data_IF_822631107302
#
_entry.id   IF_822631107302
#
_cell.length_a   1.000
_cell.length_b   1.000
_cell.length_c   1.000
_cell.angle_alpha   90.00
_cell.angle_beta   90.00
_cell.angle_gamma   90.00
#
_symmetry.space_group_name_H-M   'P 1'
#
loop_
_entity.id
_entity.type
_entity.pdbx_description
1 polymer ?
#
# COMPACT_ATOMS: atom_id res chain seq x y z
N UNK A 1 16.57 61.23 23.40
CA UNK A 1 16.84 59.96 24.53
C UNK A 1 16.80 58.47 23.85
N UNK A 2 17.69 57.91 23.39
CA UNK A 2 18.60 57.67 22.41
C UNK A 2 18.59 57.20 21.30
N UNK A 3 18.74 58.41 20.14
CA UNK A 3 19.89 58.66 19.33
C UNK A 3 20.94 58.01 19.06
N UNK A 4 20.83 57.18 17.57
CA UNK A 4 21.86 56.31 16.55
C UNK A 4 21.29 55.94 15.54
N UNK A 5 21.37 56.46 14.50
CA UNK A 5 22.21 57.62 13.85
C UNK A 5 23.58 56.27 12.18
N UNK A 6 22.65 56.87 11.59
CA UNK A 6 23.49 56.90 10.15
C UNK A 6 24.60 55.49 9.73
N UNK A 7 24.63 55.36 8.49
CA UNK A 7 24.67 55.94 7.24
C UNK A 7 24.98 54.32 6.46
N UNK A 8 23.66 54.45 4.95
CA UNK A 8 24.41 55.00 3.82
C UNK A 8 25.26 55.27 3.17
N UNK A 9 25.93 54.77 2.12
CA UNK A 9 26.82 54.68 1.15
C UNK A 9 26.22 53.85 0.11
N UNK A 10 25.69 54.37 -0.97
CA UNK A 10 25.59 54.42 -2.40
C UNK A 10 27.50 54.13 -2.97
N UNK A 11 27.29 53.36 -4.20
CA UNK A 11 28.45 53.53 -5.15
C UNK A 11 27.88 52.76 -6.34
N UNK A 12 27.65 53.82 -7.08
CA UNK A 12 27.86 53.58 -8.75
C UNK A 12 28.71 53.28 -9.13
N UNK A 13 28.72 52.56 -10.49
CA UNK A 13 29.98 52.25 -11.36
C UNK A 13 29.39 50.77 -12.46
N UNK A 14 28.78 50.67 -13.40
CA UNK A 14 29.22 50.19 -14.91
C UNK A 14 30.14 51.14 -15.26
N UNK A 15 30.85 50.43 -16.80
CA UNK A 15 30.44 49.86 -17.63
C UNK A 15 31.26 48.76 -18.15
N UNK A 16 31.41 47.35 -18.89
CA UNK A 16 31.79 46.87 -20.53
C UNK A 16 33.08 46.43 -20.10
N UNK A 17 32.88 45.16 -20.47
CA UNK A 17 33.76 44.04 -20.54
C UNK A 17 33.83 42.89 -21.67
N UNK A 18 33.20 43.22 -22.64
CA UNK A 18 32.97 41.56 -23.25
C UNK A 18 34.18 41.03 -23.84
N UNK A 19 34.39 39.73 -23.65
CA UNK A 19 35.57 39.31 -24.29
C UNK A 19 35.73 37.36 -23.27
N UNK A 20 35.28 36.69 -24.15
CA UNK A 20 35.94 35.42 -24.02
C UNK A 20 36.00 34.71 -23.02
N UNK A 21 35.41 34.34 -22.60
CA UNK A 21 35.88 32.42 -21.54
C UNK A 21 34.46 31.48 -22.09
N UNK A 22 33.96 30.99 -23.36
CA UNK A 22 33.24 29.86 -23.37
C UNK A 22 34.78 28.62 -23.79
N UNK A 23 34.91 28.18 -22.74
CA UNK A 23 35.66 26.68 -22.24
C UNK A 23 36.37 26.59 -21.39
N UNK A 24 35.49 26.33 -20.34
CA UNK A 24 35.75 25.18 -19.55
C UNK A 24 34.83 25.26 -18.48
N UNK A 25 33.49 24.53 -18.47
CA UNK A 25 32.76 24.22 -17.22
C UNK A 25 32.27 22.66 -17.87
N UNK A 26 33.17 21.27 -17.83
CA UNK A 26 32.82 20.12 -17.48
C UNK A 26 32.52 20.26 -16.28
N UNK A 27 31.68 19.92 -15.97
CA UNK A 27 30.19 19.40 -14.91
C UNK A 27 31.44 18.82 -13.60
N UNK A 28 32.11 19.46 -12.76
CA UNK A 28 31.64 19.00 -11.49
C UNK A 28 30.69 19.07 -10.56
N UNK A 29 29.43 17.93 -10.68
CA UNK A 29 28.51 17.38 -10.01
C UNK A 29 28.67 17.41 -8.42
N UNK A 30 28.17 18.06 -7.89
CA UNK A 30 28.69 18.30 -6.37
C UNK A 30 28.83 17.15 -5.57
N UNK A 31 29.94 16.40 -5.30
CA UNK A 31 30.44 15.76 -4.80
C UNK A 31 29.22 15.35 -3.70
N UNK A 32 28.91 13.92 -3.88
CA UNK A 32 27.62 13.21 -3.16
C UNK A 32 28.29 13.16 -1.87
N UNK A 33 28.71 13.64 -0.79
CA UNK A 33 29.23 13.80 0.86
C UNK A 33 28.80 12.70 1.05
N UNK A 34 29.61 11.48 1.07
CA UNK A 34 28.98 10.28 1.40
C UNK A 34 29.11 9.97 2.99
N UNK A 35 28.25 10.62 3.31
CA UNK A 35 28.37 10.46 4.88
C UNK A 35 27.28 8.77 5.42
N UNK A 36 29.14 8.05 5.57
CA UNK A 36 29.01 7.30 6.74
C UNK A 36 28.10 7.80 7.80
N UNK A 37 26.93 7.43 8.30
CA UNK A 37 26.42 7.44 9.81
C UNK A 37 26.52 5.98 10.67
N UNK A 38 27.10 6.48 11.86
CA UNK A 38 27.25 5.05 12.50
C UNK A 38 25.74 5.11 12.89
N UNK A 39 24.88 4.29 12.85
CA UNK A 39 23.40 4.07 13.25
C UNK A 39 23.52 2.40 13.64
N UNK A 40 22.05 1.68 14.42
CA UNK A 40 21.63 0.64 14.36
C UNK A 40 21.24 0.11 12.71
N UNK A 41 21.70 -1.26 12.76
CA UNK A 41 21.23 -1.79 11.33
C UNK A 41 20.93 -3.34 11.05
N UNK A 42 19.59 -3.52 10.65
CA UNK A 42 19.24 -5.23 10.42
C UNK A 42 18.83 -5.13 9.12
N UNK A 43 19.74 -6.33 8.57
CA UNK A 43 19.77 -7.10 7.13
C UNK A 43 18.92 -8.28 7.16
N UNK A 44 17.61 -8.86 7.67
CA UNK A 44 16.76 -9.57 7.33
C UNK A 44 17.20 -10.85 6.11
N UNK A 45 17.26 -11.90 5.59
CA UNK A 45 17.26 -12.40 4.60
C UNK A 45 16.14 -13.51 4.56
N UNK A 46 15.48 -13.58 4.32
CA UNK A 46 14.03 -14.57 3.84
C UNK A 46 14.23 -15.56 3.75
N UNK A 47 15.44 -15.68 2.79
CA UNK A 47 15.44 -17.16 1.74
C UNK A 47 16.24 -17.67 2.30
N UNK A 48 17.13 -17.57 3.36
CA UNK A 48 18.44 -18.13 3.93
C UNK A 48 17.56 -19.60 5.40
N UNK A 49 16.26 -19.00 5.66
CA UNK A 49 15.20 -19.90 6.69
C UNK A 49 14.40 -20.78 6.28
N UNK A 50 14.15 -20.11 4.65
CA UNK A 50 12.94 -21.17 3.98
C UNK A 50 14.32 -21.95 3.57
N UNK A 51 15.02 -22.40 3.14
CA UNK A 51 16.22 -23.61 2.98
C UNK A 51 16.66 -24.25 3.90
N UNK A 52 16.73 -23.45 5.10
CA UNK A 52 16.94 -24.68 6.06
C UNK A 52 15.47 -25.50 6.63
N UNK A 53 14.13 -24.67 6.64
CA UNK A 53 12.88 -25.21 6.84
C UNK A 53 12.81 -26.31 5.69
N UNK A 54 13.09 -26.05 4.44
CA UNK A 54 13.09 -26.75 3.30
C UNK A 54 13.89 -27.76 3.40
N UNK A 55 14.85 -28.18 3.96
CA UNK A 55 15.45 -29.31 4.28
C UNK A 55 15.35 -30.26 5.68
N UNK A 56 14.67 -29.43 6.65
CA UNK A 56 14.11 -30.28 7.77
C UNK A 56 13.30 -30.55 7.81
N UNK A 57 11.83 -30.18 7.06
CA UNK A 57 10.68 -31.08 6.13
C UNK A 57 11.41 -31.71 5.12
N UNK A 58 12.28 -31.83 4.25
CA UNK A 58 12.12 -33.61 3.23
C UNK A 58 12.95 -34.05 4.59
N UNK A 59 13.96 -33.86 5.49
CA UNK A 59 14.45 -35.08 6.17
C UNK A 59 13.56 -35.87 6.57
N UNK A 60 12.64 -34.91 7.52
CA UNK A 60 11.26 -35.64 7.87
C UNK A 60 10.41 -36.37 7.50
N UNK A 61 10.32 -35.92 6.44
CA UNK A 61 9.24 -36.66 5.39
C UNK A 61 10.06 -38.24 4.72
N UNK A 62 11.61 -38.06 4.30
CA UNK A 62 12.39 -39.40 4.35
C UNK A 62 12.07 -40.29 5.41
N UNK A 63 12.25 -39.89 6.38
CA UNK A 63 12.10 -40.77 7.88
C UNK A 63 10.93 -41.03 8.04
N UNK A 64 9.83 -40.54 7.87
CA UNK A 64 8.31 -41.23 7.87
C UNK A 64 8.33 -42.13 6.94
N UNK A 65 8.19 -42.28 5.55
CA UNK A 65 7.56 -42.78 4.63
C UNK A 65 8.60 -44.06 4.35
N UNK A 66 10.14 -43.47 3.85
CA UNK A 66 11.06 -44.32 3.45
C UNK A 66 11.36 -45.59 4.64
N UNK A 67 11.79 -45.08 5.83
CA UNK A 67 12.19 -45.89 6.79
C UNK A 67 10.60 -47.08 7.11
N UNK A 68 9.66 -46.89 6.92
CA UNK A 68 8.62 -47.54 6.64
C UNK A 68 8.87 -48.48 6.03
N UNK A 69 8.49 -47.78 4.93
CA UNK A 69 8.30 -49.11 3.21
C UNK A 69 9.80 -49.98 2.98
N UNK A 70 10.75 -49.67 3.64
CA UNK A 70 12.23 -50.32 3.58
C UNK A 70 11.63 -51.51 4.73
N UNK A 71 11.63 -51.42 5.73
CA UNK A 71 11.15 -51.96 6.81
C UNK A 71 9.74 -53.16 6.38
N UNK A 72 8.94 -52.85 6.36
CA UNK A 72 8.20 -53.53 4.88
C UNK A 72 8.54 -54.67 4.45
N UNK A 73 9.14 -54.04 3.27
CA UNK A 73 9.82 -54.63 2.22
C UNK A 73 10.35 -56.06 2.88
N UNK A 74 11.13 -55.96 3.50
CA UNK A 74 11.82 -57.05 4.74
C UNK A 74 10.88 -57.89 5.19
N UNK A 75 10.01 -57.63 5.77
CA UNK A 75 8.78 -58.31 6.55
C UNK A 75 8.89 -58.39 7.49
N UNK A 76 9.31 -57.13 8.03
CA UNK A 76 9.06 -56.92 9.46
C UNK A 76 7.96 -55.34 9.91
N UNK A 77 6.80 -56.38 9.70
CA UNK A 77 5.49 -55.54 10.17
C UNK A 77 5.37 -54.74 11.35
N UNK A 78 5.73 -55.02 12.04
CA UNK A 78 6.29 -54.69 13.68
C UNK A 78 7.31 -53.47 13.46
N UNK A 79 8.33 -53.78 13.02
CA UNK A 79 9.43 -52.64 13.22
C UNK A 79 8.85 -51.62 12.34
N UNK A 80 8.29 -51.75 10.59
CA UNK A 80 7.62 -50.42 10.03
C UNK A 80 6.51 -49.33 11.32
N UNK A 81 5.46 -50.03 11.84
CA UNK A 81 5.03 -49.32 12.19
C UNK A 81 5.74 -48.27 13.78
N UNK A 82 6.89 -49.00 14.27
CA UNK A 82 7.49 -47.98 15.02
C UNK A 82 7.93 -46.97 14.76
N UNK A 83 8.91 -47.61 13.32
CA UNK A 83 9.57 -46.70 12.61
C UNK A 83 8.67 -45.49 12.33
N UNK A 84 7.56 -45.31 11.81
CA UNK A 84 6.27 -44.49 11.31
C UNK A 84 6.12 -43.68 12.25
N UNK A 85 5.86 -44.05 13.24
CA UNK A 85 5.13 -43.55 14.53
C UNK A 85 6.72 -42.44 15.18
N UNK A 86 7.75 -42.93 15.60
CA UNK A 86 8.91 -42.22 15.47
C UNK A 86 9.23 -41.03 14.52
N UNK A 87 9.27 -41.17 13.40
CA UNK A 87 9.21 -40.32 11.90
C UNK A 87 8.30 -39.15 12.02
N UNK A 88 6.72 -39.58 13.13
CA UNK A 88 6.02 -39.11 12.93
C UNK A 88 5.87 -37.72 14.51
N UNK A 89 6.98 -38.22 15.14
CA UNK A 89 7.20 -37.57 16.72
C UNK A 89 8.20 -36.63 16.27
N UNK A 90 9.80 -37.29 15.48
CA UNK A 90 10.50 -36.42 15.04
C UNK A 90 10.07 -35.35 14.15
N UNK A 91 9.05 -35.42 13.03
CA UNK A 91 8.62 -34.30 12.24
C UNK A 91 7.69 -33.03 13.45
N UNK A 92 6.97 -33.63 14.56
CA UNK A 92 5.96 -32.21 15.35
C UNK A 92 7.13 -32.23 15.98
N UNK A 93 8.33 -32.71 16.62
CA UNK A 93 9.00 -31.63 17.18
C UNK A 93 9.95 -30.92 16.53
N UNK A 94 10.34 -31.42 15.51
CA UNK A 94 10.61 -30.38 14.52
C UNK A 94 9.90 -28.98 13.94
N UNK A 95 9.23 -29.73 13.92
CA UNK A 95 8.34 -28.07 13.44
C UNK A 95 7.45 -27.20 14.63
N UNK A 96 7.27 -27.79 16.06
CA UNK A 96 7.37 -26.84 17.12
C UNK A 96 8.25 -26.30 17.59
N UNK A 97 9.88 -26.69 17.24
CA UNK A 97 11.40 -26.36 17.58
C UNK A 97 11.44 -24.91 16.34
N UNK A 98 10.75 -25.13 15.43
CA UNK A 98 11.06 -23.98 14.55
C UNK A 98 9.74 -22.65 14.33
N UNK A 99 8.51 -23.73 15.01
CA UNK A 99 7.28 -23.34 15.61
C UNK A 99 8.13 -21.75 16.82
N UNK A 100 8.68 -22.02 17.73
CA UNK A 100 9.04 -21.49 18.72
C UNK A 100 10.78 -20.71 18.03
N UNK A 101 11.70 -21.10 17.68
CA UNK A 101 12.42 -20.13 17.18
C UNK A 101 12.57 -19.10 16.56
N UNK A 102 11.77 -18.75 15.73
CA UNK A 102 11.29 -18.08 14.87
C UNK A 102 11.34 -16.48 15.99
N UNK A 103 11.93 -15.69 16.02
CA UNK A 103 11.42 -14.29 16.50
C UNK A 103 10.58 -13.48 15.77
N UNK A 104 9.67 -13.08 16.96
CA UNK A 104 8.63 -11.99 16.34
C UNK A 104 8.96 -11.15 15.37
N UNK A 105 8.81 -10.43 14.74
CA UNK A 105 9.04 -8.78 13.58
C UNK A 105 9.10 -7.83 14.32
N UNK A 106 8.77 -8.38 15.64
CA UNK A 106 8.75 -6.57 16.59
C UNK A 106 9.98 -7.15 17.62
N UNK A 107 10.71 -8.08 17.11
CA UNK A 107 11.97 -7.98 18.28
C UNK A 107 13.40 -7.90 17.42
N UNK A 108 13.43 -7.36 16.56
CA UNK A 108 14.61 -7.04 15.58
C UNK A 108 15.32 -6.24 16.34
N UNK A 109 17.01 -7.26 16.29
CA UNK A 109 18.10 -7.38 16.97
C UNK A 109 18.96 -6.24 16.09
N UNK A 110 18.31 -4.92 16.20
CA UNK A 110 18.96 -3.92 15.29
C UNK A 110 20.76 -3.70 15.91
N UNK A 111 21.59 -3.97 15.23
CA UNK A 111 23.06 -4.01 16.06
C UNK A 111 23.49 -3.15 15.51
N UNK A 112 24.85 -2.04 15.90
CA UNK A 112 25.56 -1.46 15.74
C UNK A 112 26.17 -1.22 14.29
N UNK A 113 25.91 -0.74 13.21
CA UNK A 113 26.47 -0.70 12.20
C UNK A 113 26.57 0.79 11.28
N UNK A 114 26.53 1.10 10.21
CA UNK A 114 26.74 1.89 9.33
C UNK A 114 26.23 1.49 8.02
N UNK A 115 25.56 2.65 7.48
CA UNK A 115 24.96 2.46 6.35
C UNK A 115 25.18 3.71 5.65
N UNK A 116 25.59 3.29 4.16
CA UNK A 116 25.91 4.28 3.08
C UNK A 116 25.20 4.15 1.88
N UNK A 117 24.91 5.24 1.10
CA UNK A 117 24.26 5.04 -0.01
C UNK A 117 25.42 5.32 -0.96
N UNK A 118 26.04 4.43 -1.73
CA UNK A 118 26.75 4.70 -3.11
C UNK A 118 26.39 4.33 -4.45
N UNK A 119 25.83 5.56 -4.99
CA UNK A 119 25.12 5.31 -6.24
C UNK A 119 24.47 4.75 -6.39
N UNK A 120 23.68 3.74 -7.14
CA UNK A 120 22.83 2.31 -7.08
C UNK A 120 22.74 1.20 -6.02
N UNK A 121 23.61 1.89 -5.12
CA UNK A 121 23.75 1.03 -3.99
C UNK A 121 23.50 1.22 -2.30
N UNK A 122 22.97 0.35 -1.59
CA UNK A 122 23.06 1.18 -0.06
C UNK A 122 24.29 -0.52 0.29
N UNK A 123 25.19 0.43 1.10
CA UNK A 123 25.94 -0.66 1.59
C UNK A 123 25.07 -0.61 3.06
N UNK A 124 25.52 -1.84 3.81
CA UNK A 124 25.77 -1.98 5.23
C UNK A 124 26.42 -2.30 5.93
N UNK A 125 27.44 -1.90 6.71
CA UNK A 125 27.68 -2.53 7.59
C UNK A 125 27.17 -3.25 9.06
N UNK A 126 27.33 -4.21 9.62
CA UNK A 126 27.23 -4.70 10.83
C UNK A 126 28.44 -5.71 11.16
N UNK A 127 28.61 -5.02 12.07
CA UNK A 127 29.75 -5.61 12.95
C UNK A 127 30.93 -5.94 11.52
N UNK A 128 31.41 -7.39 11.26
CA UNK A 128 31.97 -7.42 10.55
C UNK A 128 31.65 -7.76 8.94
N UNK A 129 30.57 -7.64 9.22
CA UNK A 129 29.52 -8.47 7.80
C UNK A 129 29.37 -7.14 7.04
N UNK A 130 29.45 -6.85 6.22
CA UNK A 130 29.07 -6.00 4.92
C UNK A 130 28.29 -6.37 3.87
N UNK A 131 27.01 -5.80 3.75
CA UNK A 131 25.74 -5.95 2.99
C UNK A 131 25.89 -5.25 1.84
N UNK A 132 25.90 -5.03 0.39
CA UNK A 132 25.59 -4.35 -0.35
C UNK A 132 24.02 -5.01 -1.10
N UNK A 133 23.55 -3.81 -0.88
CA UNK A 133 22.00 -3.99 -1.60
C UNK A 133 21.56 -3.23 -3.16
N UNK A 134 21.34 -3.85 -3.95
CA UNK A 134 21.25 -2.67 -5.11
C UNK A 134 19.99 -1.54 -5.26
N UNK A 135 19.51 -0.70 -5.28
CA UNK A 135 18.54 0.15 -5.01
C UNK A 135 17.73 -0.37 -6.14
N UNK A 136 18.19 -0.65 -7.50
CA UNK A 136 17.15 -0.81 -8.23
C UNK A 136 16.15 -2.05 -7.93
N UNK A 137 16.52 -2.48 -6.66
CA UNK A 137 15.66 -4.07 -6.15
C UNK A 137 14.39 -3.10 -5.34
N UNK A 138 15.02 -2.25 -4.92
CA UNK A 138 14.32 -1.24 -4.02
C UNK A 138 12.46 -1.87 -4.37
N UNK A 139 11.76 -2.50 -3.83
CA UNK A 139 10.45 -2.39 -3.58
C UNK A 139 9.83 -0.95 -2.94
N UNK A 140 10.01 -0.76 -1.90
CA UNK A 140 9.58 0.43 -1.62
C UNK A 140 10.08 0.22 0.36
N UNK A 141 9.59 1.40 1.01
CA UNK A 141 10.27 2.00 2.16
C UNK A 141 9.08 2.24 3.22
N UNK A 142 9.01 2.11 4.19
CA UNK A 142 8.17 3.01 5.35
C UNK A 142 9.31 3.40 7.03
N UNK A 143 8.36 4.11 7.88
CA UNK A 143 9.20 4.90 8.99
C UNK A 143 8.47 3.84 9.95
N UNK A 144 9.15 3.24 11.08
CA UNK A 144 8.47 2.63 12.09
C UNK A 144 9.16 2.93 13.11
N UNK A 145 8.21 3.10 14.37
CA UNK A 145 8.51 4.04 15.65
C UNK A 145 9.64 2.70 16.46
N UNK A 146 10.60 2.96 16.78
CA UNK A 146 11.34 1.74 17.66
C UNK A 146 11.83 2.53 18.99
N UNK A 147 11.81 1.69 20.17
CA UNK A 147 12.30 2.23 21.34
C UNK A 147 13.32 2.91 21.60
N UNK A 148 14.48 3.26 20.56
CA UNK A 148 15.37 4.64 21.17
C UNK A 148 14.93 5.46 20.02
N UNK A 149 14.26 5.79 18.72
CA UNK A 149 13.73 6.53 17.98
C UNK A 149 13.23 5.96 16.74
N UNK A 150 13.47 6.65 15.47
CA UNK A 150 12.55 6.02 14.80
C UNK A 150 13.57 5.39 13.56
N UNK A 151 13.07 3.85 12.92
CA UNK A 151 13.82 3.36 12.17
C UNK A 151 13.18 3.53 10.35
N UNK A 152 14.05 3.44 9.43
CA UNK A 152 13.57 3.63 7.87
C UNK A 152 13.88 1.96 7.33
N UNK A 153 12.68 1.53 7.33
CA UNK A 153 12.18 0.51 6.73
C UNK A 153 12.35 0.19 4.98
N UNK A 154 13.11 -0.05 5.07
CA UNK A 154 13.14 -0.43 3.18
C UNK A 154 13.20 -2.16 2.89
N UNK A 155 12.13 -2.55 2.04
CA UNK A 155 11.88 -3.27 1.95
C UNK A 155 12.00 -3.89 0.25
N UNK A 156 13.13 -5.13 0.09
CA UNK A 156 13.47 -5.27 -1.50
C UNK A 156 13.04 -6.06 -1.89
N UNK A 157 12.53 -6.27 -3.40
CA UNK A 157 11.71 -7.28 -4.06
C UNK A 157 12.37 -8.99 -4.18
N UNK A 158 13.56 -9.58 -3.54
CA UNK A 158 13.99 -10.34 -3.06
C UNK A 158 13.45 -11.27 -2.26
N UNK A 159 13.01 -10.11 -1.05
CA UNK A 159 12.60 -10.57 0.14
C UNK A 159 13.20 -10.04 1.30
N UNK A 160 14.29 -9.53 0.94
CA UNK A 160 15.22 -8.67 1.99
C UNK A 160 14.61 -7.62 2.54
N UNK A 161 14.45 -7.29 4.13
CA UNK A 161 14.54 -5.98 4.68
C UNK A 161 15.31 -5.58 5.31
N UNK A 162 15.86 -4.26 5.20
CA UNK A 162 16.78 -3.96 6.04
C UNK A 162 16.37 -2.96 7.08
N UNK A 163 16.28 -2.54 8.12
CA UNK A 163 15.72 -1.59 8.83
C UNK A 163 17.18 -1.28 9.95
N UNK A 164 17.18 0.61 9.50
CA UNK A 164 18.13 1.67 9.71
C UNK A 164 17.42 2.39 10.74
N UNK A 165 17.68 2.31 11.99
CA UNK A 165 18.03 3.02 13.00
C UNK A 165 17.90 4.60 12.66
N UNK A 166 17.13 5.73 13.57
CA UNK A 166 17.79 7.23 13.28
C UNK A 166 17.03 8.03 14.16
N UNK A 167 17.77 9.20 14.42
CA UNK A 167 17.14 10.05 15.87
C UNK A 167 16.09 10.33 15.96
N UNK A 168 15.64 10.46 14.42
CA UNK A 168 14.45 11.06 14.17
C UNK A 168 13.70 11.00 13.23
N UNK A 169 12.46 11.04 13.12
CA UNK A 169 11.40 10.65 11.97
C UNK A 169 11.88 11.58 10.68
N UNK A 170 12.25 12.70 10.78
CA UNK A 170 12.96 13.31 9.46
C UNK A 170 14.14 12.59 9.28
N UNK A 171 15.14 12.78 9.81
CA UNK A 171 15.93 11.56 9.21
C UNK A 171 15.86 10.39 8.59
N UNK A 172 14.48 9.16 8.85
CA UNK A 172 14.47 8.27 8.47
C UNK A 172 13.90 8.65 7.27
N UNK A 173 13.24 9.65 7.09
CA UNK A 173 12.12 10.20 6.01
C UNK A 173 12.77 10.69 4.96
N UNK A 174 14.32 11.35 5.30
CA UNK A 174 15.40 11.79 4.12
C UNK A 174 15.89 10.45 3.80
N UNK A 175 16.58 9.44 4.63
CA UNK A 175 16.90 8.24 4.02
C UNK A 175 16.51 7.74 3.27
N UNK A 176 14.28 7.75 3.41
CA UNK A 176 14.23 7.40 2.65
C UNK A 176 14.11 7.63 1.25
N UNK A 177 13.62 8.65 1.08
CA UNK A 177 13.57 9.71 -0.08
C UNK A 177 14.87 9.36 -0.76
N UNK A 178 16.48 9.61 -0.45
CA UNK A 178 17.78 9.87 -0.76
C UNK A 178 17.60 7.94 -1.69
N UNK A 179 17.28 7.13 -0.83
CA UNK A 179 17.08 5.57 -1.67
C UNK A 179 16.20 5.43 -2.39
N UNK A 180 15.45 6.44 -2.58
CA UNK A 180 14.39 6.58 -3.90
C UNK A 180 13.14 5.70 -3.27
N UNK A 181 12.78 5.33 -2.31
CA UNK A 181 11.80 4.69 -1.67
C UNK A 181 11.12 5.90 -0.66
N UNK A 182 11.35 7.40 -1.00
CA UNK A 182 10.19 8.47 -0.32
C UNK A 182 8.95 8.08 -0.54
N UNK A 183 8.01 9.36 0.09
CA UNK A 183 6.85 9.11 0.01
C UNK A 183 6.02 8.96 -0.92
N UNK A 184 6.61 9.99 -2.45
CA UNK A 184 6.43 10.40 -3.37
C UNK A 184 7.04 9.25 -4.65
N UNK A 185 8.04 8.08 -4.46
CA UNK A 185 8.57 7.90 -5.31
C UNK A 185 8.11 5.89 -5.27
N UNK A 186 7.44 5.48 -6.46
CA UNK A 186 6.40 4.46 -6.43
C UNK A 186 5.84 3.81 -5.75
N UNK A 187 5.52 2.25 -6.43
CA UNK A 187 4.28 1.85 -5.71
C UNK A 187 5.08 1.01 -5.00
N UNK A 188 4.05 1.00 -3.36
CA UNK A 188 5.00 0.22 -2.57
C UNK A 188 4.04 -1.12 -2.01
N UNK A 189 4.84 -2.24 -2.29
CA UNK A 189 4.43 -3.68 -2.08
C UNK A 189 4.72 -3.72 -0.49
N UNK A 190 3.90 -3.01 0.26
CA UNK A 190 4.05 -4.29 1.42
C UNK A 190 3.89 -5.40 1.57
N UNK A 191 4.49 -6.22 1.34
CA UNK A 191 3.81 -7.59 2.56
C UNK A 191 3.41 -7.86 3.80
N UNK A 192 2.22 -7.50 4.07
CA UNK A 192 1.73 -7.98 5.22
C UNK A 192 2.01 -8.76 5.84
N UNK A 193 3.12 -8.84 7.11
CA UNK A 193 3.84 -9.94 7.71
C UNK A 193 2.22 -10.40 8.32
N UNK A 194 1.66 -11.42 8.74
CA UNK A 194 1.06 -11.90 9.89
C UNK A 194 1.45 -11.94 11.16
N UNK A 195 1.70 -11.33 12.04
CA UNK A 195 2.23 -11.42 13.43
C UNK A 195 2.27 -12.39 14.33
N UNK A 196 1.15 -13.19 13.79
CA UNK A 196 1.03 -14.83 14.06
C UNK A 196 1.85 -15.64 13.05
N UNK A 197 3.32 -15.64 13.42
CA UNK A 197 4.04 -16.57 12.32
C UNK A 197 4.05 -17.75 13.18
N UNK A 198 3.47 -17.66 14.63
CA UNK A 198 3.14 -19.28 15.30
C UNK A 198 1.78 -19.93 14.73
N UNK A 199 0.90 -18.91 14.31
CA UNK A 199 -0.39 -19.30 13.86
C UNK A 199 -0.37 -20.03 12.07
N UNK A 200 0.27 -18.77 11.45
CA UNK A 200 0.81 -19.35 10.13
C UNK A 200 1.84 -20.27 10.28
N UNK A 201 2.70 -20.96 10.83
CA UNK A 201 3.34 -21.81 10.94
C UNK A 201 2.90 -23.27 11.58
N UNK A 202 1.85 -22.98 12.50
CA UNK A 202 0.81 -24.26 13.05
C UNK A 202 -0.09 -24.42 12.15
N UNK A 203 -0.45 -23.32 11.22
CA UNK A 203 -1.40 -23.72 10.33
C UNK A 203 -0.43 -24.60 9.10
N UNK A 204 0.37 -23.95 8.78
CA UNK A 204 1.55 -24.38 7.56
C UNK A 204 2.02 -25.98 8.40
N UNK A 205 2.15 -26.53 9.90
CA UNK A 205 2.61 -27.52 10.18
C UNK A 205 1.38 -28.87 9.83
N UNK A 206 -0.06 -27.96 10.29
CA UNK A 206 -1.19 -28.61 10.19
C UNK A 206 -1.84 -29.14 8.93
N UNK A 207 -1.42 -28.28 7.66
CA UNK A 207 -1.34 -28.30 6.28
C UNK A 207 -0.53 -29.66 5.83
N UNK A 208 0.79 -29.41 6.06
CA UNK A 208 2.02 -30.30 5.96
C UNK A 208 1.32 -31.55 6.64
N UNK A 209 1.13 -31.76 7.51
CA UNK A 209 0.09 -32.94 8.54
C UNK A 209 -0.52 -33.83 7.65
N UNK A 210 -1.66 -32.68 7.46
CA UNK A 210 -2.67 -32.95 6.62
C UNK A 210 -2.42 -33.72 5.12
N UNK A 211 -1.54 -32.61 4.36
CA UNK A 211 -1.17 -32.90 3.12
C UNK A 211 -0.20 -34.81 3.54
N UNK A 212 0.18 -34.89 4.58
CA UNK A 212 1.65 -35.72 3.91
C UNK A 212 1.08 -36.82 4.40
N UNK A 213 0.32 -36.79 5.72
CA UNK A 213 0.01 -37.99 6.78
C UNK A 213 -1.38 -38.31 6.68
N UNK A 214 -2.34 -37.37 7.37
CA UNK A 214 -4.06 -37.80 6.88
C UNK A 214 -4.14 -37.74 5.72
N UNK A 215 -3.92 -37.02 4.38
CA UNK A 215 -4.87 -37.01 3.22
C UNK A 215 -4.27 -38.49 2.27
N UNK A 216 -3.14 -39.05 2.75
CA UNK A 216 -2.43 -40.44 1.67
C UNK A 216 -3.34 -41.46 2.72
N UNK A 217 -3.77 -41.73 3.78
CA UNK A 217 -3.98 -42.41 4.81
C UNK A 217 -5.40 -42.45 4.41
N UNK A 218 -6.06 -41.35 4.29
CA UNK A 218 -7.55 -41.33 4.28
C UNK A 218 -7.88 -42.08 2.88
N UNK A 219 -6.92 -41.64 1.64
CA UNK A 219 -6.96 -41.70 0.47
C UNK A 219 -7.22 -43.46 -0.01
N UNK A 220 -5.97 -44.04 1.04
CA UNK A 220 -5.61 -45.60 1.14
C UNK A 220 -6.60 -46.31 1.74
N UNK A 221 -7.68 -45.64 3.05
CA UNK A 221 -8.63 -46.50 3.64
C UNK A 221 -10.49 -45.81 2.70
N UNK A 222 -10.26 -45.41 1.66
CA UNK A 222 -11.17 -45.27 1.11
C UNK A 222 -10.81 -46.03 -0.55
N UNK A 223 -9.88 -46.33 -1.04
CA UNK A 223 -9.46 -46.78 -1.99
C UNK A 223 -9.58 -48.42 -1.23
N UNK A 224 -9.26 -49.21 -0.03
CA UNK A 224 -9.84 -50.11 0.50
C UNK A 224 -11.25 -50.50 0.88
N UNK A 225 -12.26 -49.20 1.19
CA UNK A 225 -12.97 -49.87 1.10
C UNK A 225 -13.95 -49.39 0.06
N UNK A 226 -13.52 -48.73 -0.94
CA UNK A 226 -14.25 -48.90 -2.56
C UNK A 226 -13.79 -50.60 -2.81
N UNK A 227 -12.43 -50.59 -2.89
CA UNK A 227 -12.77 -52.39 -3.12
C UNK A 227 -13.27 -53.30 -2.20
N UNK A 228 -13.63 -53.08 -0.63
CA UNK A 228 -14.21 -54.07 -0.22
C UNK A 228 -15.99 -54.17 -0.87
N UNK A 229 -16.52 -52.54 -0.97
CA UNK A 229 -18.08 -52.25 -1.28
C UNK A 229 -17.92 -52.86 -2.98
N UNK A 230 -17.11 -52.71 -3.70
CA UNK A 230 -17.02 -53.12 -5.30
C UNK A 230 -17.30 -55.05 -5.06
N UNK A 231 -16.13 -55.59 -4.24
CA UNK A 231 -16.82 -57.12 -3.94
C UNK A 231 -18.13 -57.14 -3.57
N UNK A 232 -18.56 -56.79 -2.48
CA UNK A 232 -19.68 -57.15 -2.03
C UNK A 232 -21.33 -57.14 -3.16
N UNK A 233 -20.98 -56.60 -4.66
CA UNK A 233 -21.91 -56.62 -5.34
C UNK A 233 -22.59 -55.35 -5.38
N UNK A 234 -22.60 -54.44 -4.60
CA UNK A 234 -23.18 -53.60 -4.16
C UNK A 234 -23.20 -52.06 -5.32
N UNK A 235 -23.34 -52.36 -6.64
CA UNK A 235 -22.26 -51.90 -7.22
C UNK A 235 -23.23 -50.24 -7.17
N UNK A 236 -23.30 -49.66 -7.16
CA UNK A 236 -23.96 -48.08 -7.25
C UNK A 236 -23.70 -47.17 -6.65
N UNK A 237 -23.09 -47.66 -4.98
CA UNK A 237 -22.82 -46.68 -3.58
C UNK A 237 -21.21 -46.72 -3.82
N UNK A 238 -20.86 -47.44 -4.38
CA UNK A 238 -18.88 -46.85 -3.99
C UNK A 238 -18.83 -45.51 -4.52
N UNK A 239 -18.51 -44.82 -5.21
CA UNK A 239 -18.30 -43.65 -6.13
C UNK A 239 -18.83 -42.35 -5.46
N UNK A 240 -20.50 -42.60 -4.05
CA UNK A 240 -20.93 -41.67 -3.66
C UNK A 240 -20.09 -41.95 -2.57
N UNK A 241 -19.30 -42.76 -1.81
CA UNK A 241 -19.08 -42.85 -0.23
C UNK A 241 -17.58 -42.49 -0.80
N UNK A 242 -17.34 -42.70 -1.97
CA UNK A 242 -15.65 -42.30 -2.24
C UNK A 242 -15.60 -40.68 -2.47
N UNK A 243 -17.05 -40.14 -3.10
CA UNK A 243 -16.42 -38.62 -2.99
C UNK A 243 -17.40 -38.13 -1.91
N UNK A 244 -18.52 -38.53 -0.86
CA UNK A 244 -18.41 -37.83 0.12
C UNK A 244 -17.05 -37.47 0.68
N UNK A 245 -16.16 -38.28 0.78
CA UNK A 245 -15.29 -38.86 1.96
C UNK A 245 -13.89 -37.65 1.74
N UNK A 246 -13.84 -37.45 0.11
CA UNK A 246 -12.81 -36.60 -0.39
C UNK A 246 -12.94 -34.95 -0.19
N UNK A 247 -13.99 -34.79 0.02
CA UNK A 247 -14.67 -33.29 -0.24
C UNK A 247 -14.45 -32.36 1.09
N UNK A 248 -14.79 -32.76 2.38
CA UNK A 248 -14.15 -32.11 3.68
C UNK A 248 -12.58 -32.56 3.54
N UNK A 249 -12.22 -33.23 3.21
CA UNK A 249 -10.48 -33.41 3.49
C UNK A 249 -10.23 -32.07 2.58
N UNK A 250 -9.87 -31.65 1.14
CA UNK A 250 -9.75 -31.07 -0.01
C UNK A 250 -10.46 -29.60 0.60
N UNK A 251 -11.57 -29.18 1.32
CA UNK A 251 -12.06 -28.16 2.05
C UNK A 251 -11.16 -27.83 3.06
N UNK A 252 -10.50 -29.00 4.04
CA UNK A 252 -10.11 -28.40 5.38
C UNK A 252 -8.45 -28.12 4.52
N UNK A 253 -7.97 -28.64 3.37
CA UNK A 253 -6.96 -28.48 2.85
C UNK A 253 -6.90 -26.98 2.45
N UNK A 254 -7.39 -26.48 1.54
CA UNK A 254 -7.96 -25.66 0.88
C UNK A 254 -7.99 -24.08 2.25
N UNK A 255 -8.71 -24.34 2.89
CA UNK A 255 -8.86 -23.31 3.87
C UNK A 255 -7.47 -23.29 4.96
N UNK A 256 -6.66 -24.30 5.19
CA UNK A 256 -5.48 -24.74 5.98
C UNK A 256 -4.38 -23.48 5.12
N UNK A 257 -4.43 -23.94 3.42
CA UNK A 257 -3.75 -23.50 2.57
C UNK A 257 -4.22 -21.54 2.57
N UNK A 258 -5.66 -21.28 2.66
CA UNK A 258 -5.72 -19.93 2.46
C UNK A 258 -5.08 -19.09 3.90
N UNK A 259 -4.82 -19.62 4.94
CA UNK A 259 -4.22 -18.81 6.26
C UNK A 259 -2.42 -18.99 5.85
N UNK A 260 -2.29 -20.30 5.06
CA UNK A 260 -0.76 -19.88 5.27
C UNK A 260 -0.31 -18.75 3.84
N UNK A 261 -0.80 -18.86 2.95
CA UNK A 261 -0.46 -17.72 1.70
C UNK A 261 -0.17 -16.42 2.78
N UNK A 262 0.56 -15.88 2.28
CA UNK A 262 0.97 -14.29 2.10
C UNK A 262 -0.07 -13.77 1.60
N UNK A 263 -0.82 -12.71 2.35
CA UNK A 263 -1.30 -11.32 1.97
C UNK A 263 -0.58 -10.26 1.49
N UNK A 264 -0.35 -9.61 0.43
CA UNK A 264 0.19 -8.42 -0.09
C UNK A 264 -0.69 -7.28 -0.64
N UNK A 265 -0.03 -6.06 0.32
CA UNK A 265 -0.69 -4.74 -0.24
C UNK A 265 0.36 -4.15 -1.42
N UNK A 266 -0.01 -4.23 -2.46
CA UNK A 266 0.25 -2.82 -3.51
C UNK A 266 -0.24 -1.67 -3.53
N UNK A 267 0.33 -0.73 -2.78
CA UNK A 267 -0.92 0.56 -2.94
C UNK A 267 0.24 1.35 -3.94
N UNK A 268 -0.56 1.56 -5.00
CA UNK A 268 -0.35 2.56 -6.40
C UNK A 268 -0.30 4.11 -6.00
N UNK A 269 -0.40 4.43 -7.14
CA UNK A 269 -0.81 6.03 -7.53
C UNK A 269 -2.18 5.67 -8.07
N UNK A 270 -3.04 4.69 -8.20
CA UNK A 270 -4.11 4.48 -8.62
C UNK A 270 -5.16 3.94 -8.01
N UNK A 271 -4.43 3.20 -7.06
CA UNK A 271 -5.15 2.67 -5.58
C UNK A 271 -4.60 1.53 -5.30
N UNK A 272 -5.21 0.54 -3.94
CA UNK A 272 -4.51 -0.47 -3.36
C UNK A 272 -5.30 -1.59 -4.18
N UNK A 273 -4.26 -2.83 -4.35
CA UNK A 273 -4.22 -3.84 -4.99
C UNK A 273 -3.96 -4.95 -3.72
N UNK A 274 -5.32 -5.70 -3.49
CA UNK A 274 -5.02 -6.32 -2.30
C UNK A 274 -4.89 -7.95 -2.61
N UNK A 275 -3.89 -8.29 -2.60
CA UNK A 275 -3.37 -9.87 -3.36
C UNK A 275 -3.99 -10.58 -1.91
N UNK A 276 -4.77 -11.83 -1.87
CA UNK A 276 -4.85 -13.18 -0.87
C UNK A 276 -4.20 -14.67 -1.78
N UNK A 277 -4.48 -15.49 -0.90
CA UNK A 277 -4.20 -16.80 -1.09
C UNK A 277 -4.85 -17.40 -2.92
N UNK A 278 -6.34 -16.65 -2.91
CA UNK A 278 -7.28 -17.20 -3.76
C UNK A 278 -7.74 -15.83 -4.94
N UNK A 279 -7.89 -14.44 -4.09
CA UNK A 279 -8.32 -13.97 -4.49
C UNK A 279 -7.53 -12.55 -5.19
N UNK A 280 -7.78 -11.67 -6.03
CA UNK A 280 -6.41 -9.99 -5.90
C UNK A 280 -8.24 -8.90 -6.65
N UNK A 281 -7.65 -8.31 -5.45
CA UNK A 281 -9.07 -7.39 -5.55
C UNK A 281 -7.97 -5.95 -5.68
N UNK A 282 -8.40 -5.12 -6.50
CA UNK A 282 -7.51 -3.79 -7.20
C UNK A 282 -9.00 -2.89 -6.29
N UNK A 283 -8.72 -1.52 -5.41
CA UNK A 283 -9.65 -0.96 -4.87
C UNK A 283 -8.64 1.03 -5.21
N UNK A 284 -9.65 0.90 -6.35
CA UNK A 284 -9.60 2.55 -6.73
C UNK A 284 -9.50 3.31 -5.07
N UNK A 285 -8.54 4.65 -5.16
CA UNK A 285 -8.98 5.11 -4.28
C UNK A 285 -10.04 6.20 -3.95
N UNK A 286 -10.55 6.46 -5.25
CA UNK A 286 -11.81 6.75 -5.17
C UNK A 286 -13.20 6.04 -4.42
N UNK A 287 -12.63 4.89 -4.27
CA UNK A 287 -13.75 3.99 -3.80
C UNK A 287 -13.38 3.58 -2.13
N UNK A 288 -12.16 3.90 -1.84
CA UNK A 288 -11.96 4.01 -0.64
C UNK A 288 -12.76 5.11 0.09
N UNK A 289 -13.68 4.99 1.12
CA UNK A 289 -13.68 6.01 1.95
C UNK A 289 -13.35 6.73 3.27
N UNK A 290 -12.89 5.26 4.04
CA UNK A 290 -12.19 5.13 5.45
C UNK A 290 -11.38 4.22 5.30
N UNK A 291 -10.49 4.72 6.32
CA UNK A 291 -9.54 3.66 6.73
C UNK A 291 -9.05 3.50 8.03
N UNK A 292 -9.55 2.67 8.68
CA UNK A 292 -9.25 2.53 10.23
C UNK A 292 -8.20 1.12 10.62
N UNK A 293 -7.69 1.88 11.74
CA UNK A 293 -7.07 0.83 13.02
C UNK A 293 -7.99 -0.24 13.41
N UNK A 294 -8.48 -1.42 13.28
CA UNK A 294 -9.44 -2.43 13.82
C UNK A 294 -8.58 -3.46 14.45
N UNK A 295 -8.51 -3.87 15.47
CA UNK A 295 -8.27 -4.81 16.28
C UNK A 295 -9.04 -5.94 16.53
N UNK A 296 -8.50 -7.14 16.37
CA UNK A 296 -9.37 -8.57 16.60
C UNK A 296 -9.09 -9.79 16.55
N UNK A 297 -9.38 -10.42 16.64
CA UNK A 297 -9.53 -12.11 17.39
C UNK A 297 -9.27 -12.34 19.22
N UNK A 298 -9.30 -13.46 19.34
CA UNK A 298 -9.34 -13.62 20.94
C UNK A 298 -8.03 -13.17 21.55
N UNK A 299 -8.53 -12.02 22.60
CA UNK A 299 -7.78 -11.28 23.29
C UNK A 299 -6.84 -9.89 22.81
N UNK A 300 -7.56 -9.87 21.18
CA UNK A 300 -7.06 -7.97 20.71
C UNK A 300 -5.58 -8.16 20.01
N UNK A 301 -5.01 -9.41 19.93
CA UNK A 301 -3.45 -9.31 19.53
C UNK A 301 -3.68 -9.31 18.07
N UNK A 302 -4.56 -9.03 17.06
CA UNK A 302 -4.21 -9.07 15.77
C UNK A 302 -5.06 -7.57 15.59
N UNK A 303 -3.90 -7.40 14.79
CA UNK A 303 -3.79 -5.61 13.86
C UNK A 303 -4.02 -5.83 12.59
N UNK A 304 -5.74 -5.25 12.33
CA UNK A 304 -5.95 -5.10 11.12
C UNK A 304 -6.41 -3.81 10.34
N UNK A 305 -6.19 -3.91 9.32
CA UNK A 305 -6.71 -2.22 8.54
C UNK A 305 -7.44 -2.31 7.81
N UNK A 306 -8.86 -1.96 8.31
CA UNK A 306 -10.22 -1.89 7.64
C UNK A 306 -10.11 -0.48 6.42
N UNK A 307 -10.55 -1.29 5.50
CA UNK A 307 -10.57 -0.15 4.37
C UNK A 307 -12.06 -0.19 3.92
N UNK A 308 -12.71 0.59 4.53
CA UNK A 308 -14.00 0.89 4.16
C UNK A 308 -14.23 1.46 2.69
N UNK A 309 -15.16 0.93 1.61
CA UNK A 309 -15.31 1.22 0.22
C UNK A 309 -17.06 1.64 0.46
N UNK A 310 -17.23 2.83 -0.69
CA UNK A 310 -18.37 3.77 -0.28
C UNK A 310 -19.83 2.51 -0.72
N UNK A 311 -19.95 1.83 -1.28
CA UNK A 311 -21.11 0.71 -1.12
C UNK A 311 -21.44 0.40 0.33
N UNK A 312 -20.57 0.45 1.21
CA UNK A 312 -21.19 -0.22 2.42
C UNK A 312 -19.78 -1.15 2.98
N UNK A 313 -19.70 -2.41 1.75
CA UNK A 313 -18.67 -2.99 2.08
C UNK A 313 -17.28 -2.72 2.46
N UNK A 314 -16.49 -3.74 3.02
CA UNK A 314 -15.15 -3.66 4.26
C UNK A 314 -14.51 -4.51 3.64
N UNK A 315 -12.99 -4.30 3.41
CA UNK A 315 -11.79 -5.21 3.29
C UNK A 315 -10.94 -5.04 4.40
N UNK A 316 -11.16 -6.22 5.30
CA UNK A 316 -9.86 -6.45 6.46
C UNK A 316 -8.57 -6.76 5.86
N UNK A 317 -7.59 -6.04 5.84
CA UNK A 317 -6.10 -6.20 5.17
C UNK A 317 -5.79 -6.44 6.58
N UNK A 318 -4.37 -7.69 7.26
CA UNK A 318 -3.96 -7.95 8.14
C UNK A 318 -2.51 -6.82 8.22
N UNK A 319 -2.49 -6.73 8.98
CA UNK A 319 -0.96 -5.51 9.21
C UNK A 319 -0.01 -6.98 10.62
N UNK A 320 1.10 -7.15 10.30
CA UNK A 320 2.09 -7.63 11.41
C UNK A 320 1.64 -6.48 12.82
N UNK A 321 2.20 -5.83 12.85
CA UNK A 321 2.40 -4.75 13.77
C UNK A 321 1.64 -3.31 13.99
N UNK A 322 0.72 -2.68 15.05
CA UNK A 322 0.48 -1.80 15.36
C UNK A 322 1.37 -0.54 14.08
N UNK A 323 2.24 -0.24 13.90
CA UNK A 323 3.54 0.73 13.44
C UNK A 323 3.23 -0.20 11.96
N UNK A 324 3.22 -1.39 11.42
CA UNK A 324 2.92 -1.71 10.15
C UNK A 324 1.55 -1.07 9.93
N UNK A 325 0.52 -0.85 10.52
CA UNK A 325 -0.69 -0.86 10.11
C UNK A 325 -1.13 0.04 9.89
N UNK A 326 -0.42 1.17 10.98
CA UNK A 326 -0.63 2.83 10.89
C UNK A 326 0.24 3.38 9.93
N UNK A 327 1.55 2.71 9.43
CA UNK A 327 2.65 3.24 7.76
C UNK A 327 1.09 2.81 6.83
N UNK A 328 0.89 1.97 6.55
CA UNK A 328 -0.22 1.18 5.52
C UNK A 328 -1.03 2.43 5.90
N UNK A 329 -1.87 2.60 6.42
CA UNK A 329 -3.08 3.90 6.80
C UNK A 329 -2.63 5.22 6.78
N UNK A 330 -1.32 5.08 6.61
CA UNK A 330 -0.98 6.89 6.04
C UNK A 330 -0.31 6.93 4.91
N UNK A 331 -0.07 5.56 4.55
CA UNK A 331 0.52 5.78 3.10
C UNK A 331 -0.55 5.77 2.20
N UNK A 332 -1.98 5.11 2.43
CA UNK A 332 -3.13 5.62 1.85
C UNK A 332 -3.68 6.68 1.77
N UNK A 333 -3.61 7.19 2.99
CA UNK A 333 -4.18 8.55 3.11
C UNK A 333 -3.53 9.50 2.35
N UNK A 334 -2.18 9.79 1.87
CA UNK A 334 -1.47 10.06 1.55
C UNK A 334 -1.41 10.15 -0.10
N UNK A 335 -1.95 8.75 -0.49
CA UNK A 335 -1.89 8.37 -1.84
C UNK A 335 -3.38 9.12 -2.42
N UNK A 336 -4.18 9.25 -1.35
CA UNK A 336 -6.00 9.52 -1.86
C UNK A 336 -5.41 11.10 -2.08
N UNK A 337 -5.00 11.65 -1.10
CA UNK A 337 -4.26 12.98 -1.15
C UNK A 337 -3.45 13.61 -2.05
N UNK A 338 -2.76 12.52 -2.45
CA UNK A 338 -2.20 13.55 -4.32
C UNK A 338 -3.28 12.91 -5.16
N UNK A 339 -3.87 11.79 -5.16
CA UNK A 339 -5.04 11.81 -6.22
C UNK A 339 -6.01 13.01 -6.62
N UNK A 340 -6.35 13.52 -5.29
CA UNK A 340 -7.13 14.20 -4.75
C UNK A 340 -6.67 15.71 -4.98
N UNK A 341 -5.52 16.27 -4.69
CA UNK A 341 -4.96 16.61 -5.50
C UNK A 341 -4.88 17.21 -7.31
N UNK A 342 -4.36 16.13 -7.48
CA UNK A 342 -4.43 16.09 -8.93
C UNK A 342 -5.57 16.22 -9.92
N UNK A 343 -6.64 15.57 -8.90
CA UNK A 343 -8.06 15.21 -9.69
C UNK A 343 -8.37 16.73 -9.97
N UNK A 344 -8.17 17.44 -8.64
CA UNK A 344 -8.99 18.57 -8.25
C UNK A 344 -8.18 19.72 -9.41
N UNK A 345 -6.62 19.85 -9.81
CA UNK A 345 -5.86 20.69 -10.61
C UNK A 345 -6.15 20.42 -12.39
N UNK A 346 -6.60 18.86 -12.24
CA UNK A 346 -7.49 18.86 -13.87
C UNK A 346 -8.82 19.32 -13.94
N UNK A 347 -9.55 19.49 -12.85
CA UNK A 347 -10.41 20.01 -13.06
C UNK A 347 -10.79 21.57 -13.10
N UNK A 348 -10.02 22.09 -11.73
CA UNK A 348 -9.56 23.83 -11.97
C UNK A 348 -9.13 23.74 -13.56
N UNK A 349 -8.22 23.06 -14.31
CA UNK A 349 -7.70 23.36 -15.60
C UNK A 349 -9.24 23.54 -16.52
N UNK A 350 -9.68 21.96 -16.51
CA UNK A 350 -11.10 22.39 -17.23
C UNK A 350 -12.38 23.41 -16.82
N UNK A 351 -12.35 24.19 -15.31
CA UNK A 351 -13.07 25.05 -15.48
C UNK A 351 -12.39 26.16 -15.98
N UNK A 352 -10.96 26.19 -15.82
CA UNK A 352 -10.70 27.20 -16.42
C UNK A 352 -11.03 27.98 -18.08
N UNK A 353 -11.24 29.21 -18.12
CA UNK A 353 -11.76 29.35 -19.52
C UNK A 353 -10.37 29.40 -20.45
N UNK A 354 -9.24 29.56 -20.17
CA UNK A 354 -7.69 29.56 -20.67
C UNK A 354 -7.82 29.92 -21.94
N UNK A 355 -8.66 30.74 -22.72
CA UNK A 355 -8.88 31.74 -23.93
C UNK A 355 -9.60 31.23 -24.70
N UNK A 356 -10.33 29.88 -24.06
CA UNK A 356 -11.93 29.44 -25.01
C UNK A 356 -12.81 30.37 -25.59
N UNK A 357 -13.58 30.02 -26.69
CA UNK A 357 -14.59 30.50 -26.66
C UNK A 357 -15.90 30.65 -25.84
N UNK A 358 -16.26 31.67 -25.47
CA UNK A 358 -17.61 31.55 -24.61
C UNK A 358 -18.36 29.90 -24.65
N UNK A 359 -18.71 29.71 -25.84
CA UNK A 359 -19.71 28.90 -26.36
C UNK A 359 -19.34 26.97 -25.84
N UNK A 360 -17.54 27.51 -26.30
CA UNK A 360 -16.75 25.80 -26.46
C UNK A 360 -16.49 25.92 -24.92
N UNK A 361 -16.01 26.67 -23.99
CA UNK A 361 -16.09 26.45 -22.70
C UNK A 361 -17.06 25.93 -21.86
N UNK A 362 -18.27 26.38 -22.21
CA UNK A 362 -19.53 26.26 -21.79
C UNK A 362 -20.12 24.75 -21.87
N UNK A 363 -19.88 24.20 -23.32
CA UNK A 363 -20.11 23.03 -23.61
C UNK A 363 -18.97 21.89 -22.91
N UNK A 364 -18.07 22.09 -22.81
CA UNK A 364 -16.61 21.94 -21.92
C UNK A 364 -17.70 21.86 -20.65
N UNK A 365 -17.78 22.64 -20.14
CA UNK A 365 -18.36 22.38 -18.69
C UNK A 365 -19.38 21.34 -18.19
N UNK A 366 -20.51 21.83 -19.09
CA UNK A 366 -21.65 20.96 -19.06
C UNK A 366 -21.29 19.01 -19.51
N UNK A 367 -20.21 18.91 -20.45
CA UNK A 367 -19.62 17.45 -19.96
C UNK A 367 -18.70 17.74 -18.92
N UNK A 368 -18.40 18.03 -18.11
CA UNK A 368 -17.91 17.68 -17.05
C UNK A 368 -18.86 17.01 -15.98
N UNK A 369 -19.95 17.09 -15.55
CA UNK A 369 -20.80 16.56 -14.84
C UNK A 369 -21.45 15.11 -15.49
N UNK A 370 -21.85 15.69 -17.40
CA UNK A 370 -22.61 14.39 -17.34
C UNK A 370 -21.72 13.46 -18.28
N UNK A 371 -20.37 13.28 -18.26
CA UNK A 371 -19.71 12.28 -18.07
C UNK A 371 -19.67 11.56 -17.74
N UNK A 372 -19.98 11.36 -16.35
CA UNK A 372 -19.87 10.82 -15.16
C UNK A 372 -21.15 9.19 -15.37
N UNK A 373 -20.82 8.24 -15.77
CA UNK A 373 -22.15 7.35 -15.65
C UNK A 373 -22.27 6.71 -14.90
N UNK A 374 -23.71 6.04 -14.30
CA UNK A 374 -24.42 5.83 -13.46
C UNK A 374 -23.37 5.66 -12.37
N UNK A 375 -21.96 5.31 -12.12
CA UNK A 375 -21.55 4.40 -10.95
C UNK A 375 -20.17 5.72 -10.47
N UNK A 376 -19.91 6.73 -11.05
CA UNK A 376 -18.89 7.67 -10.52
C UNK A 376 -19.62 9.04 -10.43
N UNK A 377 -20.65 9.16 -10.69
CA UNK A 377 -21.47 10.77 -11.05
C UNK A 377 -21.68 11.26 -9.71
N UNK A 378 -21.39 10.63 -8.47
CA UNK A 378 -21.08 11.49 -7.46
C UNK A 378 -20.21 12.40 -6.72
N UNK A 379 -18.97 11.67 -7.44
CA UNK A 379 -18.20 12.52 -6.54
C UNK A 379 -17.60 13.92 -7.61
N UNK A 380 -18.16 13.67 -8.32
CA UNK A 380 -17.43 14.78 -9.42
C UNK A 380 -18.40 16.70 -9.14
N UNK A 381 -19.59 15.88 -9.12
CA UNK A 381 -20.56 17.03 -9.14
C UNK A 381 -20.17 17.70 -7.61
N UNK A 382 -19.71 16.69 -6.31
CA UNK A 382 -19.42 17.42 -5.21
C UNK A 382 -18.05 18.01 -4.83
N UNK A 383 -17.10 17.72 -5.95
CA UNK A 383 -15.69 18.39 -6.18
C UNK A 383 -16.02 20.05 -6.67
N UNK A 384 -17.26 19.74 -7.87
CA UNK A 384 -17.32 20.95 -8.50
C UNK A 384 -17.91 22.12 -7.43
N UNK A 385 -19.20 21.40 -6.70
CA UNK A 385 -19.51 22.19 -5.48
C UNK A 385 -18.87 22.64 -4.60
N UNK A 386 -17.57 22.12 -4.07
CA UNK A 386 -16.65 22.56 -3.10
C UNK A 386 -15.95 23.82 -4.11
N UNK A 387 -15.53 23.81 -5.43
CA UNK A 387 -15.26 24.78 -5.67
C UNK A 387 -16.18 26.05 -5.60
N UNK A 388 -17.53 25.60 -5.70
CA UNK A 388 -18.56 26.63 -5.77
C UNK A 388 -18.35 27.97 -4.25
N UNK A 389 -18.34 26.61 -2.90
CA UNK A 389 -17.65 27.13 -1.74
C UNK A 389 -16.45 27.85 -1.43
N UNK A 390 -15.53 27.49 -2.13
CA UNK A 390 -14.12 27.72 -2.29
C UNK A 390 -14.32 29.33 -1.76
N UNK A 391 -13.82 30.04 -0.96
CA UNK A 391 -13.68 31.27 -0.74
C UNK A 391 -11.95 31.72 -1.18
N UNK A 392 -11.26 31.23 -1.51
CA UNK A 392 -9.62 31.27 -2.14
C UNK A 392 -9.80 30.71 -3.80
N UNK A 393 -11.03 30.45 -3.86
CA UNK A 393 -10.96 29.77 -5.56
C UNK A 393 -10.75 31.45 -6.27
N UNK A 394 -10.67 31.83 -7.66
CA UNK A 394 -11.29 32.55 -7.93
C UNK A 394 -12.21 33.27 -8.76
N UNK A 395 -12.61 34.19 -8.23
CA UNK A 395 -13.97 34.49 -8.84
C UNK A 395 -14.96 33.80 -10.40
N UNK A 396 -13.89 33.79 -11.54
CA UNK A 396 -14.36 33.24 -12.59
C UNK A 396 -14.17 31.51 -12.23
N UNK A 397 -13.70 31.36 -11.60
CA UNK A 397 -13.75 29.49 -11.40
C UNK A 397 -14.83 28.82 -10.37
N UNK A 398 -15.35 30.00 -9.58
CA UNK A 398 -16.39 29.73 -8.58
C UNK A 398 -18.07 29.66 -9.57
N UNK A 399 -17.93 30.88 -10.39
CA UNK A 399 -19.29 30.56 -11.09
C UNK A 399 -18.63 29.80 -12.11
N UNK A 400 -18.26 29.80 -12.73
CA UNK A 400 -17.83 28.40 -13.79
C UNK A 400 -18.22 27.34 -12.74
N UNK A 401 -17.55 26.82 -11.71
CA UNK A 401 -18.27 25.40 -11.11
C UNK A 401 -19.41 25.96 -10.68
N UNK A 402 -20.40 26.97 -10.31
CA UNK A 402 -22.06 26.81 -10.11
C UNK A 402 -22.85 26.10 -11.14
N UNK A 403 -22.05 27.25 -12.11
CA UNK A 403 -22.83 27.16 -14.14
C UNK A 403 -22.52 25.35 -14.53
N UNK A 404 -21.72 24.76 -13.98
CA UNK A 404 -21.65 23.09 -14.27
C UNK A 404 -22.09 22.57 -13.51
N UNK A 405 -22.53 22.68 -12.06
CA UNK A 405 -22.91 22.00 -11.36
C UNK A 405 -24.83 22.33 -11.13
N UNK A 406 -25.45 23.03 -11.99
CA UNK A 406 -26.42 23.83 -11.38
C UNK A 406 -27.51 22.88 -12.68
N UNK A 407 -27.18 22.34 -13.92
CA UNK A 407 -28.18 20.75 -14.89
C UNK A 407 -27.84 20.05 -13.64
N UNK A 408 -27.41 19.31 -12.88
CA UNK A 408 -27.31 18.21 -12.37
C UNK A 408 -27.60 18.25 -11.05
N UNK A 409 -28.16 18.96 -10.20
CA UNK A 409 -28.19 19.00 -9.18
C UNK A 409 -29.57 19.30 -8.35
N UNK A 410 -30.55 20.15 -8.57
CA UNK A 410 -32.16 20.37 -8.48
C UNK A 410 -31.43 21.47 -7.57
N UNK A 411 -32.30 21.32 -6.47
CA UNK A 411 -32.97 22.47 -5.56
C UNK A 411 -31.82 22.45 -4.49
N UNK A 412 -31.32 21.13 -4.25
CA UNK A 412 -30.09 21.02 -3.22
C UNK A 412 -28.98 21.86 -3.86
N UNK A 413 -28.38 21.67 -4.99
CA UNK A 413 -27.32 22.39 -5.72
C UNK A 413 -27.52 23.98 -5.71
N UNK A 414 -29.03 24.14 -6.67
CA UNK A 414 -29.02 25.71 -6.14
C UNK A 414 -28.88 26.90 -4.49
N UNK A 415 -29.59 25.58 -3.74
CA UNK A 415 -29.29 26.15 -2.25
C UNK A 415 -28.19 26.25 -1.79
N UNK A 416 -27.20 25.12 -1.89
CA UNK A 416 -25.96 25.55 -1.76
C UNK A 416 -24.94 26.90 -2.95
N UNK A 417 -25.51 26.91 -3.77
CA UNK A 417 -24.61 28.03 -4.71
C UNK A 417 -25.05 29.11 -3.86
N UNK A 418 -26.54 29.34 -3.72
CA UNK A 418 -27.04 30.33 -2.80
C UNK A 418 -26.77 30.73 -1.84
N UNK A 419 -26.30 29.97 -0.54
CA UNK A 419 -25.67 30.15 0.38
C UNK A 419 -24.08 30.41 0.12
N UNK A 420 -23.47 29.90 -0.83
CA UNK A 420 -21.71 29.98 -1.35
C UNK A 420 -21.99 31.79 -2.17
N UNK A 421 -23.28 32.19 -2.67
CA UNK A 421 -23.39 33.69 -3.01
C UNK A 421 -23.80 34.70 -1.38
N UNK A 422 -24.33 34.00 -0.93
CA UNK A 422 -24.52 34.88 0.86
C UNK A 422 -23.72 34.90 1.77
N UNK A 423 -22.43 33.86 1.33
CA UNK A 423 -21.04 34.01 2.26
C UNK A 423 -19.85 35.20 1.59
N UNK A 424 -19.93 35.08 0.27
CA UNK A 424 -18.87 35.86 -0.89
C UNK A 424 -19.24 37.56 -0.36
N UNK A 425 -17.62 37.96 -0.03
CA UNK A 425 -18.03 39.26 0.30
C UNK A 425 -17.85 40.26 -1.28
N UNK A 426 -16.98 39.57 -2.03
CA UNK A 426 -17.89 40.59 -3.20
C UNK A 426 -18.80 40.84 -4.15
N UNK A 427 -19.18 42.04 -4.18
CA UNK A 427 -20.11 42.39 -4.30
C UNK A 427 -20.77 41.39 -5.57
N UNK A 428 -19.68 41.26 -6.71
CA UNK A 428 -19.57 41.42 -8.60
C UNK A 428 -20.26 39.62 -8.56
N UNK A 429 -19.44 38.82 -7.47
CA UNK A 429 -19.34 37.28 -7.93
C UNK A 429 -20.72 37.26 -6.97
N UNK A 430 -20.67 37.66 -6.27
CA UNK A 430 -22.18 37.40 -5.30
C UNK A 430 -23.48 37.15 -5.85
N UNK A 431 -23.68 38.74 -6.79
CA UNK A 431 -24.54 38.86 -8.02
C UNK A 431 -24.39 37.65 -8.97
N UNK A 432 -23.56 37.87 -9.58
CA UNK A 432 -23.29 36.44 -10.38
C UNK A 432 -23.79 34.85 -9.94
N UNK A 433 -23.22 34.21 -8.77
CA UNK A 433 -23.77 32.83 -8.37
C UNK A 433 -25.19 33.21 -7.78
N UNK A 434 -25.62 34.48 -7.71
CA UNK A 434 -27.50 34.51 -7.48
C UNK A 434 -28.20 34.49 -8.63
N UNK A 435 -27.64 34.97 -9.90
CA UNK A 435 -28.03 34.66 -10.79
C UNK A 435 -27.90 33.51 -11.40
N UNK A 436 -26.84 32.84 -11.34
CA UNK A 436 -26.60 31.17 -11.95
C UNK A 436 -27.37 30.64 -10.93
N UNK A 437 -27.71 30.63 -9.51
CA UNK A 437 -28.90 30.28 -9.16
C UNK A 437 -30.23 30.26 -8.80
N UNK A 438 -30.26 31.12 -9.43
CA UNK A 438 -31.97 31.57 -10.04
C UNK A 438 -32.03 31.57 -11.57
N UNK A 439 -31.53 31.07 -12.47
CA UNK A 439 -31.20 30.60 -13.47
C UNK A 439 -31.60 31.49 -14.30
N UNK A 440 -31.26 32.74 -14.21
CA UNK A 440 -31.21 33.82 -15.12
C UNK A 440 -30.06 33.96 -16.58
N UNK A 441 -29.89 34.74 -17.36
CA UNK A 441 -29.58 35.04 -18.38
C UNK A 441 -27.79 34.86 -18.06
N UNK A 442 -27.03 33.97 -18.35
CA UNK A 442 -25.49 33.24 -18.23
C UNK A 442 -24.43 34.43 -18.86
N UNK A 443 -24.82 34.58 -19.67
CA UNK A 443 -23.99 35.32 -21.04
C UNK A 443 -23.55 36.57 -20.51
N UNK A 444 -24.49 37.46 -20.44
CA UNK A 444 -23.88 38.91 -19.98
C UNK A 444 -22.93 38.50 -18.37
N UNK A 445 -22.90 38.00 -17.88
CA UNK A 445 -22.30 38.00 -16.75
C UNK A 445 -21.11 37.78 -16.49
N UNK A 446 -21.02 36.36 -17.35
CA UNK A 446 -19.39 35.67 -17.83
C UNK A 446 -18.29 36.71 -18.80
N UNK A 447 -19.17 37.51 -19.56
CA UNK A 447 -18.32 38.45 -20.31
C UNK A 447 -17.72 39.75 -18.94
N UNK A 448 -18.78 40.00 -18.26
CA UNK A 448 -18.06 41.29 -17.32
C UNK A 448 -17.29 40.67 -16.23
N UNK A 449 -17.55 39.20 -15.68
CA UNK A 449 -16.51 38.61 -15.23
C UNK A 449 -15.24 38.58 -15.61
N UNK A 450 -15.06 37.95 -16.77
CA UNK A 450 -13.81 37.51 -17.19
C UNK A 450 -13.14 39.64 -18.11
N UNK A 451 -13.80 40.07 -18.44
CA UNK A 451 -13.26 41.30 -18.33
C UNK A 451 -12.45 42.16 -17.34
N UNK A 452 -12.97 41.93 -16.32
CA UNK A 452 -12.23 42.47 -15.17
C UNK A 452 -11.06 41.08 -14.24
N UNK A 453 -11.06 39.85 -14.69
CA UNK A 453 -9.54 39.42 -14.59
C UNK A 453 -8.39 40.07 -15.07
N UNK A 454 -8.85 40.33 -16.96
CA UNK A 454 -8.12 40.65 -17.97
C UNK A 454 -7.43 41.76 -17.25
N UNK A 455 -7.93 42.99 -17.14
CA UNK A 455 -7.83 43.81 -16.69
C UNK A 455 -6.85 44.10 -15.06
N UNK A 456 -7.02 42.60 -14.40
CA UNK A 456 -6.42 42.56 -12.45
C UNK A 456 -4.70 42.17 -13.27
N UNK A 457 -5.27 41.12 -14.18
CA UNK A 457 -3.83 40.51 -14.72
C UNK A 457 -2.83 41.33 -15.20
N UNK A 458 -3.44 42.24 -16.34
CA UNK A 458 -2.78 43.77 -16.53
C UNK A 458 -2.11 44.50 -16.16
N UNK A 459 -2.17 45.11 -14.34
CA UNK A 459 -2.23 45.62 -13.78
C UNK A 459 -0.91 45.57 -12.47
#
# INVERSE_FOLDING_TARGET
>A
MDDRGLTSTDDHRGPRGAGDAAAAMSEGAPGAASLERLCKVEVQDARRDKRLLGAVVVASLVGTFAAPWGLAVLGMEKASLVAALIGLGSYFASALSFAGADRGPGERRLRDGSVKIEGERLLIAEGAKESSLPLARLAGGWTERTPNGHAAVLSFSDGRVAAVEQASEEEAIDLLSRAGAGAQARAVRMRTYREDSSGRKIAGCLLAFFVLILAPGALALLILLFTAIAQWSIAPLGPMVAMGGLAPLLGVAAWLWSKVTPSWVHIGTDGVMVKSAFRRRFLPHRAIVQVALTHGGVGGVYHFVKIGLRHGESITVPAASPAEATALIVRIQAAQAAVAMQDRARLLEVIARNGRPLAEWKRALGSLVASTGYRTAGNDLEEVLRIVEDGSAPPEQRVAAALAARPHGGEAVERRIRVAAEASAEPKLRLALEKVSAGEDEDDLLEEIGAGDARRAAL
#
